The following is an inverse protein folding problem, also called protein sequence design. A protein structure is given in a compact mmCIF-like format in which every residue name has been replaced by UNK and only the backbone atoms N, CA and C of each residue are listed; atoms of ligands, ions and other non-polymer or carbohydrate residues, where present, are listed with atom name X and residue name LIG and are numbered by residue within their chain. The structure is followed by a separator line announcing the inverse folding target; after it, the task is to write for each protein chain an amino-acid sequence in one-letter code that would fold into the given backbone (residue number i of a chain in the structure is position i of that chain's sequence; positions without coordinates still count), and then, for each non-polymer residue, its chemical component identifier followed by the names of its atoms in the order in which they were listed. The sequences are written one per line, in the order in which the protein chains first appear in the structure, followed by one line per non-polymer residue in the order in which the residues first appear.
data_IF_122749061605
#
_entry.id   IF_122749061605
#
_cell.length_a   1.000
_cell.length_b   1.000
_cell.length_c   1.000
_cell.angle_alpha   90.00
_cell.angle_beta   90.00
_cell.angle_gamma   90.00
#
_symmetry.space_group_name_H-M   'P 1'
#
loop_
_entity.id
_entity.type
_entity.pdbx_description
1 polymer ?
#
# COMPACT_ATOMS: atom_id res chain seq x y z
N UNK A 1 -21.52 41.25 -9.12
CA UNK A 1 -22.25 40.44 -9.34
C UNK A 1 -21.23 39.66 -9.74
N UNK A 2 -20.36 38.46 -9.49
CA UNK A 2 -19.30 37.53 -9.64
C UNK A 2 -20.05 36.28 -9.81
N UNK A 3 -20.24 36.12 -10.63
CA UNK A 3 -20.65 34.98 -11.59
C UNK A 3 -19.32 34.11 -11.00
N UNK A 4 -19.92 32.68 -10.29
CA UNK A 4 -18.73 31.31 -9.40
C UNK A 4 -19.07 30.41 -10.54
N UNK A 5 -17.91 29.77 -11.46
CA UNK A 5 -18.02 28.81 -12.08
C UNK A 5 -18.22 27.35 -11.02
N UNK A 6 -19.45 27.35 -11.33
CA UNK A 6 -20.05 25.98 -10.98
C UNK A 6 -19.71 24.37 -11.67
N UNK A 7 -18.74 24.41 -11.69
CA UNK A 7 -17.99 22.88 -12.00
C UNK A 7 -18.87 22.38 -11.01
N UNK A 8 -20.07 21.83 -11.46
CA UNK A 8 -20.77 20.72 -10.61
C UNK A 8 -20.02 19.59 -11.80
N UNK A 9 -19.39 18.51 -11.12
CA UNK A 9 -19.31 16.53 -11.59
C UNK A 9 -20.15 16.19 -11.38
N UNK A 10 -20.40 15.17 -11.99
CA UNK A 10 -21.35 14.10 -12.13
C UNK A 10 -20.97 13.54 -10.52
N UNK A 11 -21.95 12.68 -9.64
CA UNK A 11 -21.65 11.92 -9.26
C UNK A 11 -21.15 10.50 -9.53
N UNK A 12 -19.65 9.97 -8.90
CA UNK A 12 -19.03 9.20 -9.40
C UNK A 12 -18.01 9.28 -10.20
N UNK A 13 -17.50 10.51 -10.29
CA UNK A 13 -16.59 11.59 -11.38
C UNK A 13 -15.32 11.29 -10.75
N UNK A 14 -13.85 10.77 -10.83
CA UNK A 14 -12.87 10.86 -10.12
C UNK A 14 -12.38 12.36 -10.19
N UNK A 15 -12.03 13.18 -9.84
CA UNK A 15 -11.46 14.80 -9.69
C UNK A 15 -10.04 14.61 -8.87
N UNK A 16 -9.37 15.31 -8.99
CA UNK A 16 -8.30 16.05 -8.70
C UNK A 16 -8.51 17.13 -7.84
N UNK A 17 -8.00 16.99 -6.84
CA UNK A 17 -7.86 18.34 -5.77
C UNK A 17 -6.64 18.38 -5.85
N UNK A 18 -6.47 19.60 -5.81
CA UNK A 18 -5.41 20.04 -6.07
C UNK A 18 -4.30 20.68 -4.91
N UNK A 19 -5.16 21.18 -3.81
CA UNK A 19 -4.82 21.31 -2.38
C UNK A 19 -4.66 19.87 -1.13
N UNK A 20 -4.83 19.43 -1.68
CA UNK A 20 -4.40 18.12 -1.02
C UNK A 20 -3.92 17.33 -1.63
N UNK A 21 -3.48 17.46 -3.11
CA UNK A 21 -2.76 16.48 -4.06
C UNK A 21 -3.20 14.81 -4.51
N UNK A 22 -4.68 14.98 -3.81
CA UNK A 22 -5.44 13.70 -3.71
C UNK A 22 -6.34 13.37 -5.15
N UNK A 23 -6.68 12.24 -5.54
CA UNK A 23 -7.86 11.85 -6.45
C UNK A 23 -9.04 11.13 -5.55
N UNK A 24 -9.87 11.74 -5.63
CA UNK A 24 -11.32 11.57 -4.65
C UNK A 24 -12.24 11.59 -5.99
N UNK A 25 -13.54 10.66 -5.85
CA UNK A 25 -14.59 10.16 -6.25
C UNK A 25 -15.95 11.50 -5.54
N UNK A 26 -16.15 12.14 -6.79
CA UNK A 26 -17.29 13.07 -6.27
C UNK A 26 -18.18 12.78 -5.96
N UNK A 27 -19.06 13.21 -5.13
CA UNK A 27 -20.53 12.41 -4.39
C UNK A 27 -21.39 13.33 -4.05
N UNK A 28 -21.38 14.42 -4.20
CA UNK A 28 -22.26 15.46 -3.95
C UNK A 28 -21.76 16.94 -3.40
N UNK A 29 -22.08 18.12 -3.92
CA UNK A 29 -22.26 19.29 -3.36
C UNK A 29 -23.02 19.70 -1.73
N UNK A 30 -22.07 20.43 -0.78
CA UNK A 30 -22.66 20.33 0.28
C UNK A 30 -22.27 21.67 0.82
N UNK A 31 -23.20 22.14 1.32
CA UNK A 31 -23.27 23.84 0.78
C UNK A 31 -21.93 24.22 -0.13
N UNK A 32 -21.21 25.42 0.10
CA UNK A 32 -20.52 25.96 -1.10
C UNK A 32 -19.28 24.85 -0.90
N UNK A 33 -18.94 23.71 -0.49
CA UNK A 33 -18.15 22.89 -0.49
C UNK A 33 -18.47 21.44 -1.63
N UNK A 34 -17.57 20.61 -2.39
CA UNK A 34 -17.96 19.09 -2.48
C UNK A 34 -17.48 18.62 -1.70
N UNK A 35 -18.23 17.54 -1.85
CA UNK A 35 -17.75 16.13 -1.02
C UNK A 35 -17.10 15.00 -1.92
N UNK A 36 -15.80 15.01 -1.60
CA UNK A 36 -14.95 13.95 -2.01
C UNK A 36 -14.72 12.62 -1.30
N UNK A 37 -14.67 11.73 -2.09
CA UNK A 37 -14.70 10.07 -1.27
C UNK A 37 -12.89 9.77 -2.01
N UNK A 38 -12.30 9.14 -0.77
CA UNK A 38 -11.01 8.78 -1.47
C UNK A 38 -11.42 7.06 -2.39
N UNK A 39 -10.37 6.89 -3.34
CA UNK A 39 -10.52 5.90 -4.39
C UNK A 39 -10.13 4.27 -3.29
N UNK A 40 -10.61 3.63 -2.98
CA UNK A 40 -10.77 2.41 -2.32
C UNK A 40 -11.15 2.58 -0.72
N UNK A 41 -11.65 3.85 -0.71
CA UNK A 41 -12.79 4.07 0.89
C UNK A 41 -11.55 4.69 1.76
N UNK A 42 -12.53 4.74 3.11
CA UNK A 42 -11.74 5.70 3.90
C UNK A 42 -12.76 7.35 3.90
N UNK A 43 -12.17 8.08 4.78
CA UNK A 43 -12.65 9.40 5.47
C UNK A 43 -13.16 10.13 4.00
N UNK A 44 -14.14 10.31 3.88
CA UNK A 44 -14.80 11.79 2.71
C UNK A 44 -13.97 12.84 3.19
N UNK A 45 -13.68 14.01 2.36
CA UNK A 45 -13.40 15.20 2.87
C UNK A 45 -14.24 16.40 1.97
N UNK A 46 -14.03 17.39 2.28
CA UNK A 46 -14.87 18.76 1.52
C UNK A 46 -13.63 19.27 1.05
N UNK A 47 -13.73 19.50 -0.14
CA UNK A 47 -12.58 20.36 -1.06
C UNK A 47 -13.94 21.79 -2.19
N UNK A 48 -12.90 22.83 -2.26
CA UNK A 48 -13.46 24.08 -2.46
C UNK A 48 -13.92 23.66 -4.23
N UNK A 49 -15.19 23.78 -4.78
CA UNK A 49 -15.44 23.20 -5.87
C UNK A 49 -14.69 23.90 -7.33
N UNK A 50 -14.23 25.05 -7.05
CA UNK A 50 -13.23 25.71 -7.63
C UNK A 50 -12.24 25.64 -8.05
N UNK A 51 -11.40 24.87 -7.43
CA UNK A 51 -10.16 24.37 -7.08
C UNK A 51 -10.32 22.92 -8.23
N UNK A 52 -11.39 22.05 -8.18
CA UNK A 52 -11.45 20.77 -8.61
C UNK A 52 -11.08 20.46 -9.85
N UNK A 53 -10.67 19.63 -10.86
CA UNK A 53 -10.29 18.87 -12.10
C UNK A 53 -10.43 17.53 -12.18
N UNK A 54 -11.12 17.68 -13.33
CA UNK A 54 -11.21 16.13 -13.57
C UNK A 54 -9.87 15.55 -13.52
N UNK A 55 -9.72 14.19 -13.23
CA UNK A 55 -8.23 13.84 -13.25
C UNK A 55 -8.29 12.98 -14.38
N UNK A 56 -6.94 13.08 -14.81
CA UNK A 56 -6.11 12.55 -16.02
C UNK A 56 -6.17 10.80 -15.98
N UNK A 57 -6.43 10.04 -17.02
CA UNK A 57 -6.41 9.09 -17.27
C UNK A 57 -5.17 8.57 -16.41
N UNK A 58 -3.98 8.92 -16.31
CA UNK A 58 -2.95 8.15 -15.60
C UNK A 58 -3.20 8.68 -13.61
N UNK A 59 -3.54 9.48 -13.56
CA UNK A 59 -4.41 9.95 -12.20
C UNK A 59 -5.25 8.92 -11.69
N UNK A 60 -6.48 8.28 -12.59
CA UNK A 60 -6.97 7.47 -12.26
C UNK A 60 -6.19 6.54 -11.86
N UNK A 61 -5.80 5.86 -12.54
CA UNK A 61 -4.67 4.75 -12.83
C UNK A 61 -4.04 4.50 -11.69
N UNK A 62 -3.17 5.64 -11.24
CA UNK A 62 -2.58 5.68 -10.24
C UNK A 62 -3.38 5.26 -8.99
N UNK A 63 -4.37 6.40 -8.90
CA UNK A 63 -5.16 6.45 -7.40
C UNK A 63 -5.88 4.56 -7.34
N UNK A 64 -6.82 4.28 -8.61
CA UNK A 64 -6.95 2.48 -8.55
C UNK A 64 -6.18 1.83 -7.83
N UNK A 65 -4.87 1.79 -8.61
CA UNK A 65 -3.65 0.67 -8.18
C UNK A 65 -3.32 1.55 -7.08
N UNK A 66 -2.87 2.43 -6.54
CA UNK A 66 -2.82 2.47 -4.77
C UNK A 66 -3.66 2.15 -4.15
N UNK A 67 -5.30 2.35 -3.85
CA UNK A 67 -6.58 2.23 -3.53
C UNK A 67 -6.55 0.52 -3.25
N UNK A 68 -5.62 -0.34 -4.67
CA UNK A 68 -5.85 -2.01 -4.78
C UNK A 68 -4.64 -2.38 -3.61
N UNK A 69 -3.19 -1.42 -3.81
CA UNK A 69 -2.42 -2.20 -2.66
C UNK A 69 -2.58 -2.07 -1.19
N UNK A 70 -3.07 -0.22 -1.08
CA UNK A 70 -3.70 -0.53 0.29
C UNK A 70 -4.66 -1.42 0.89
N UNK A 71 -5.36 -1.90 0.17
CA UNK A 71 -6.45 -3.12 0.44
C UNK A 71 -5.56 -4.66 0.87
N UNK A 72 -4.50 -4.75 -0.41
CA UNK A 72 -3.64 -5.68 0.12
C UNK A 72 -3.32 -6.31 1.20
N UNK A 73 -2.41 -4.86 1.67
CA UNK A 73 -1.66 -4.66 2.96
C UNK A 73 -2.60 -4.44 3.98
N UNK A 74 -3.73 -4.25 3.99
CA UNK A 74 -5.05 -4.47 5.37
C UNK A 74 -5.21 -6.19 5.24
N UNK A 75 -5.23 -6.62 4.20
CA UNK A 75 -5.85 -7.95 3.85
C UNK A 75 -4.23 -8.98 4.48
N UNK A 76 -3.29 -8.52 4.35
CA UNK A 76 -2.04 -9.38 4.86
C UNK A 76 -1.73 -8.89 6.34
N UNK A 77 -2.72 -8.08 6.99
CA UNK A 77 -2.35 -7.98 8.23
C UNK A 77 -2.08 -9.26 9.21
N UNK A 78 -1.29 -9.58 9.77
CA UNK A 78 -1.09 -10.59 10.73
C UNK A 78 -0.53 -11.86 10.13
N UNK A 79 -0.77 -12.00 8.90
CA UNK A 79 0.11 -13.03 8.10
C UNK A 79 1.41 -12.69 7.84
N UNK A 80 2.24 -13.29 7.99
CA UNK A 80 3.92 -13.04 7.72
C UNK A 80 3.89 -13.16 6.38
N UNK A 81 4.03 -12.29 5.34
CA UNK A 81 4.27 -12.36 4.18
C UNK A 81 4.91 -13.79 3.92
N UNK A 82 4.73 -14.80 3.30
CA UNK A 82 5.08 -16.34 3.20
C UNK A 82 6.72 -16.22 2.16
N UNK A 83 6.82 -14.74 1.54
CA UNK A 83 8.13 -14.31 1.04
C UNK A 83 8.97 -13.75 1.71
N UNK A 84 8.62 -13.14 2.76
CA UNK A 84 9.39 -12.51 4.17
C UNK A 84 10.26 -13.84 4.77
N UNK A 85 11.94 -13.71 4.31
CA UNK A 85 12.79 -14.63 4.88
C UNK A 85 13.01 -14.59 6.82
N UNK A 86 12.61 -16.02 7.45
CA UNK A 86 13.04 -15.97 8.78
C UNK A 86 14.37 -14.95 9.10
N UNK A 87 13.53 -14.03 10.00
CA UNK A 87 15.08 -13.17 10.88
C UNK A 87 15.96 -14.63 12.07
N UNK A 88 16.99 -14.14 11.80
CA UNK A 88 17.86 -14.63 12.84
C UNK A 88 17.52 -15.04 14.14
N UNK A 89 17.40 -15.31 15.59
CA UNK A 89 16.91 -14.87 16.43
C UNK A 89 18.05 -13.87 17.09
N UNK A 90 18.57 -12.98 17.79
CA UNK A 90 19.55 -12.13 18.47
C UNK A 90 20.24 -13.24 19.31
N UNK A 91 21.63 -13.22 19.61
CA UNK A 91 22.61 -14.21 20.36
C UNK A 91 22.18 -16.00 20.06
N UNK A 92 21.29 -16.36 19.20
CA UNK A 92 21.96 -17.28 18.58
C UNK A 92 22.66 -18.30 17.50
N UNK A 93 23.65 -18.73 17.57
CA UNK A 93 24.70 -18.96 16.54
C UNK A 93 24.48 -19.65 15.46
N UNK A 94 23.53 -20.64 15.64
CA UNK A 94 22.79 -21.33 14.42
C UNK A 94 22.06 -20.49 13.90
N UNK A 95 21.41 -19.58 14.55
CA UNK A 95 20.89 -18.65 13.55
C UNK A 95 21.57 -17.71 12.66
N UNK A 96 22.33 -17.04 13.16
CA UNK A 96 23.72 -16.02 12.71
C UNK A 96 23.88 -16.92 11.58
N UNK A 97 24.52 -18.41 12.06
CA UNK A 97 25.06 -19.41 10.61
C UNK A 97 24.24 -19.44 9.52
N UNK A 98 23.16 -20.18 9.92
CA UNK A 98 21.73 -20.13 8.63
C UNK A 98 21.69 -18.63 7.83
N UNK A 99 21.40 -17.33 8.38
CA UNK A 99 21.50 -16.01 7.89
C UNK A 99 22.73 -16.30 7.02
N UNK A 100 23.82 -16.41 7.32
CA UNK A 100 25.01 -16.47 6.77
C UNK A 100 25.13 -16.83 5.44
N UNK A 101 25.12 -18.41 5.51
CA UNK A 101 24.66 -18.86 4.46
C UNK A 101 23.60 -18.43 3.44
N UNK A 102 22.49 -18.16 3.89
CA UNK A 102 21.84 -17.22 2.80
C UNK A 102 21.97 -15.90 2.34
N UNK A 103 22.94 -15.04 2.97
CA UNK A 103 23.46 -13.84 2.36
C UNK A 103 24.68 -14.29 1.58
N UNK A 104 25.01 -15.73 1.28
CA UNK A 104 26.14 -15.89 0.46
C UNK A 104 25.57 -16.56 -0.83
N UNK A 105 24.44 -17.27 -0.51
CA UNK A 105 23.99 -17.51 -1.51
C UNK A 105 23.12 -16.61 -2.35
N UNK A 106 22.69 -15.28 -2.11
CA UNK A 106 22.03 -14.11 -2.35
C UNK A 106 22.84 -13.52 -3.09
N UNK A 107 24.01 -13.25 -2.53
CA UNK A 107 25.33 -12.93 -3.12
C UNK A 107 25.73 -13.34 -4.99
N UNK A 108 25.64 -14.54 -4.89
CA UNK A 108 25.70 -15.47 -5.79
C UNK A 108 24.73 -15.58 -6.51
N UNK A 109 23.55 -15.14 -6.26
CA UNK A 109 22.03 -16.08 -7.18
C UNK A 109 21.72 -17.09 -6.98
N UNK A 110 21.92 -17.48 -6.06
CA UNK A 110 21.67 -19.66 -6.07
C UNK A 110 20.42 -19.11 -5.41
N UNK A 111 19.02 -19.23 -6.37
CA UNK A 111 17.50 -18.81 -5.54
C UNK A 111 17.50 -20.29 -5.09
N UNK A 112 17.93 -21.90 -5.50
CA UNK A 112 17.80 -22.88 -4.57
C UNK A 112 18.35 -22.84 -3.26
N UNK A 113 19.60 -22.43 -2.91
CA UNK A 113 20.50 -22.52 -1.74
C UNK A 113 19.55 -21.06 -0.59
N UNK A 114 19.30 -20.04 -1.30
CA UNK A 114 18.30 -19.04 -0.44
C UNK A 114 17.13 -19.79 -0.11
N UNK A 115 16.44 -20.36 -1.20
CA UNK A 115 15.11 -21.00 -0.53
C UNK A 115 16.15 -22.59 0.96
N UNK A 116 16.52 -23.28 0.60
CA UNK A 116 17.15 -24.31 1.54
C UNK A 116 17.83 -23.60 2.97
N UNK A 117 18.32 -22.29 2.94
CA UNK A 117 18.52 -21.98 4.08
C UNK A 117 17.09 -21.41 5.27
N UNK A 118 15.86 -20.86 4.25
CA UNK A 118 15.19 -20.45 4.93
C UNK A 118 13.78 -21.37 5.39
N UNK A 119 14.41 -22.83 4.42
CA UNK A 119 13.54 -23.70 5.18
C UNK A 119 14.84 -24.47 6.29
N UNK A 120 16.00 -24.35 6.48
CA UNK A 120 16.63 -24.60 7.40
C UNK A 120 16.12 -23.85 8.68
N UNK A 121 16.47 -22.41 8.87
CA UNK A 121 16.24 -21.70 9.12
C UNK A 121 14.52 -21.72 10.04
N UNK A 122 13.61 -21.84 9.27
CA UNK A 122 12.23 -22.34 10.29
C UNK A 122 12.14 -23.90 10.88
N UNK A 123 13.09 -24.39 10.24
CA UNK A 123 13.17 -25.80 10.91
C UNK A 123 14.12 -25.66 12.55
N UNK A 124 15.39 -25.33 12.34
CA UNK A 124 15.61 -24.82 13.82
C UNK A 124 14.72 -24.00 14.76
N UNK A 125 14.24 -22.62 14.60
CA UNK A 125 13.48 -22.23 15.04
C UNK A 125 12.47 -22.27 15.97
N UNK A 126 11.83 -23.38 14.78
CA UNK A 126 10.69 -24.44 15.72
C UNK A 126 10.71 -25.64 16.57
N UNK A 127 12.13 -26.33 16.52
CA UNK A 127 12.93 -26.90 17.43
C UNK A 127 13.37 -26.73 18.80
N UNK A 128 13.74 -24.92 18.20
CA UNK A 128 14.93 -24.35 19.26
C UNK A 128 14.41 -23.28 20.08
N UNK A 129 13.61 -23.03 19.54
CA UNK A 129 12.91 -21.35 19.90
C UNK A 129 11.75 -21.24 19.82
N UNK A 130 10.90 -22.41 19.60
CA UNK A 130 9.24 -22.71 19.79
C UNK A 130 8.74 -21.93 21.48
N UNK A 131 7.82 -20.38 21.28
CA UNK A 131 6.70 -20.04 22.06
C UNK A 131 6.08 -19.90 21.02
#
# INVERSE_FOLDING_TARGET
MTTEPTTSFEPGTLVHDPVTDRIGEYRAASGPYAMLRPVGGGREWQADPGSLRAATPEQRLSAGVRAANERAERATWGYPEPSRPPAPVPGCETCAEVDGLRRTAGAESDASAVTDADVLMRRHQRAEHGS
#
